data_IF_906098162033
#
_entry.id   IF_906098162033
#
_cell.length_a   1.000
_cell.length_b   1.000
_cell.length_c   1.000
_cell.angle_alpha   90.00
_cell.angle_beta   90.00
_cell.angle_gamma   90.00
#
_symmetry.space_group_name_H-M   'P 1'
#
loop_
_entity.id
_entity.type
_entity.pdbx_description
1 polymer ?
#
# COMPACT_ATOMS: atom_id res chain seq x y z
N UNK A 1 1.18 9.84 -11.50
CA UNK A 1 0.28 9.17 -10.83
C UNK A 1 0.87 10.11 -9.25
N UNK A 2 2.20 10.11 -9.31
CA UNK A 2 3.24 9.29 -8.02
C UNK A 2 4.16 10.43 -8.45
N UNK A 3 4.36 11.85 -7.62
CA UNK A 3 5.84 12.20 -8.53
C UNK A 3 6.30 12.84 -7.08
N UNK A 4 7.60 12.74 -6.66
CA UNK A 4 8.25 13.54 -5.46
C UNK A 4 9.48 13.75 -6.18
N UNK A 5 10.27 15.26 -5.89
CA UNK A 5 10.91 16.06 -6.61
C UNK A 5 11.69 16.81 -5.26
N UNK A 6 12.70 16.20 -5.34
CA UNK A 6 14.27 16.34 -4.28
C UNK A 6 13.63 16.34 -3.01
N UNK A 7 12.63 15.15 -2.49
CA UNK A 7 11.97 14.70 -0.94
C UNK A 7 13.36 14.31 -0.27
N UNK A 8 13.45 15.09 0.81
CA UNK A 8 13.98 14.80 2.73
C UNK A 8 13.37 15.11 2.98
N UNK A 9 13.74 13.66 4.20
CA UNK A 9 13.49 13.89 5.66
C UNK A 9 13.78 13.47 6.83
N UNK A 10 13.84 14.03 7.90
CA UNK A 10 15.06 13.73 8.97
C UNK A 10 13.56 13.57 10.25
N UNK A 11 14.25 12.82 10.69
CA UNK A 11 13.75 12.27 12.29
C UNK A 11 14.31 12.88 13.37
N UNK A 12 15.41 13.46 13.24
CA UNK A 12 16.44 14.61 14.34
C UNK A 12 17.63 15.02 13.37
N UNK A 13 18.29 16.23 13.87
CA UNK A 13 19.14 16.54 13.29
C UNK A 13 20.23 15.46 12.87
N UNK A 14 20.44 14.16 13.63
CA UNK A 14 21.21 13.78 12.81
C UNK A 14 20.84 12.13 11.94
N UNK A 15 19.58 12.03 11.96
CA UNK A 15 19.19 11.29 11.49
C UNK A 15 18.07 11.59 9.71
N UNK A 16 19.17 11.52 8.75
CA UNK A 16 18.28 11.96 7.68
C UNK A 16 17.86 10.58 7.25
N UNK A 17 16.10 10.21 7.17
CA UNK A 17 15.60 8.64 6.30
C UNK A 17 15.77 8.81 5.53
N UNK A 18 15.32 10.19 4.35
CA UNK A 18 15.10 10.53 3.23
C UNK A 18 16.15 11.53 2.54
N UNK A 19 16.75 11.38 1.56
CA UNK A 19 17.89 12.28 0.98
C UNK A 19 17.56 12.53 -0.31
N UNK A 20 16.93 13.48 -0.64
CA UNK A 20 16.84 14.08 -2.13
C UNK A 20 16.44 12.81 -2.78
N UNK A 21 15.07 12.22 -2.55
CA UNK A 21 14.40 11.59 -3.58
C UNK A 21 13.76 12.43 -4.88
N UNK A 22 14.12 11.29 -5.74
CA UNK A 22 13.46 12.17 -6.90
C UNK A 22 12.95 10.90 -7.37
N UNK A 23 11.64 10.86 -7.84
CA UNK A 23 10.62 9.62 -8.07
C UNK A 23 9.58 9.75 -9.14
N UNK A 24 9.09 9.40 -10.16
CA UNK A 24 7.97 9.37 -10.97
C UNK A 24 7.35 7.98 -11.11
N UNK A 25 5.90 7.59 -10.94
CA UNK A 25 5.35 6.73 -10.87
C UNK A 25 3.85 7.05 -12.39
N UNK A 26 3.83 6.66 -12.82
CA UNK A 26 2.76 6.45 -14.58
C UNK A 26 1.24 5.66 -13.42
N UNK A 27 0.15 6.49 -14.05
CA UNK A 27 -1.11 5.58 -13.91
C UNK A 27 -1.04 4.20 -14.33
N UNK A 28 -1.72 3.39 -13.32
CA UNK A 28 -1.70 1.97 -13.76
C UNK A 28 -0.28 0.90 -13.78
N UNK A 29 1.00 1.75 -13.20
CA UNK A 29 2.15 1.10 -13.19
C UNK A 29 2.10 0.42 -12.30
N UNK A 30 2.83 -0.99 -12.29
CA UNK A 30 3.38 -1.66 -10.98
C UNK A 30 4.46 -1.50 -10.73
N UNK A 31 5.01 -1.11 -9.38
CA UNK A 31 6.44 -1.37 -8.73
C UNK A 31 6.99 -1.71 -7.99
N UNK A 32 8.12 -2.14 -7.66
CA UNK A 32 8.65 -2.62 -6.31
C UNK A 32 9.65 -1.80 -5.86
N UNK A 33 9.47 -0.96 -4.67
CA UNK A 33 10.68 -0.69 -4.06
C UNK A 33 11.27 -1.67 -2.73
N UNK A 34 12.34 -1.79 -3.15
CA UNK A 34 13.44 -2.91 -2.76
C UNK A 34 14.72 -2.12 -1.65
N UNK A 35 15.13 -2.74 -0.80
CA UNK A 35 15.97 -2.29 0.16
C UNK A 35 15.91 -2.67 1.59
N UNK A 36 17.23 -2.60 2.21
CA UNK A 36 17.51 -3.35 3.27
C UNK A 36 16.92 -2.63 4.51
N UNK A 37 16.87 -3.42 5.42
CA UNK A 37 15.92 -2.40 6.71
C UNK A 37 16.65 -0.99 7.03
N UNK A 38 15.78 -0.12 7.43
CA UNK A 38 16.03 1.26 7.59
C UNK A 38 16.06 1.60 6.05
N UNK A 39 16.55 1.88 5.13
CA UNK A 39 16.64 2.55 3.94
C UNK A 39 15.78 3.44 3.58
N UNK A 40 14.21 3.60 4.67
CA UNK A 40 13.58 4.65 4.35
C UNK A 40 11.99 4.42 3.65
N UNK A 41 12.34 3.04 3.19
CA UNK A 41 10.93 2.42 2.63
C UNK A 41 9.41 2.89 3.41
N UNK A 42 9.28 2.44 4.48
CA UNK A 42 8.19 3.00 5.37
C UNK A 42 8.10 4.05 5.41
N UNK A 43 9.04 5.12 5.71
CA UNK A 43 9.05 6.52 5.63
C UNK A 43 8.63 6.85 4.74
N UNK A 44 8.69 6.69 3.09
CA UNK A 44 8.34 7.07 2.28
C UNK A 44 7.08 6.53 1.94
N UNK A 45 6.51 5.43 2.40
CA UNK A 45 4.76 5.18 2.48
C UNK A 45 4.10 6.28 3.18
N UNK A 46 4.61 6.62 4.49
CA UNK A 46 4.18 7.55 5.44
C UNK A 46 3.57 8.58 4.98
N UNK A 47 4.82 9.22 4.04
CA UNK A 47 4.86 10.45 3.41
C UNK A 47 3.55 10.11 2.04
N UNK A 48 3.49 9.12 1.14
CA UNK A 48 2.71 9.23 0.38
C UNK A 48 1.28 9.34 1.03
N UNK A 49 0.49 8.86 1.54
CA UNK A 49 -0.12 8.92 2.52
C UNK A 49 -1.20 10.26 4.11
N UNK A 50 -0.09 11.06 3.49
CA UNK A 50 -0.12 12.11 4.32
C UNK A 50 0.65 11.95 6.00
N UNK A 51 0.37 10.85 6.46
CA UNK A 51 0.53 10.59 7.96
C UNK A 51 2.13 11.34 8.58
N UNK A 52 3.22 11.49 7.64
CA UNK A 52 4.43 12.11 7.59
C UNK A 52 4.39 13.26 6.74
N UNK A 53 5.24 14.59 6.85
CA UNK A 53 5.38 15.34 5.92
C UNK A 53 6.93 15.27 5.24
N UNK A 54 7.37 15.98 4.40
CA UNK A 54 8.74 15.97 3.99
C UNK A 54 8.91 17.40 4.59
N UNK A 55 10.49 17.35 4.80
CA UNK A 55 11.31 18.58 5.11
C UNK A 55 11.75 20.04 4.36
N UNK A 56 11.90 18.69 3.09
CA UNK A 56 12.14 19.89 1.85
C UNK A 56 11.59 18.98 0.23
N UNK A 57 11.50 19.88 -0.62
CA UNK A 57 11.12 18.89 -1.94
C UNK A 57 9.32 19.43 -2.36
N UNK A 58 8.56 18.87 -3.13
CA UNK A 58 7.35 18.64 -3.76
C UNK A 58 6.80 17.20 -3.73
N UNK A 59 5.66 16.90 -3.12
CA UNK A 59 5.02 15.47 -3.07
C UNK A 59 3.95 15.49 -4.26
N UNK A 60 3.60 15.08 -5.05
CA UNK A 60 1.99 15.22 -6.12
C UNK A 60 1.70 14.20 -5.65
N UNK A 61 0.53 13.40 -5.59
CA UNK A 61 -0.12 11.88 -5.01
C UNK A 61 -1.78 12.15 -5.85
N UNK A 62 -1.75 11.37 -6.90
CA UNK A 62 -3.32 10.95 -7.29
C UNK A 62 -3.84 12.73 -7.87
N UNK A 63 -2.80 13.40 -8.56
CA UNK A 63 -3.35 14.46 -8.97
C UNK A 63 -3.20 15.78 -7.83
N UNK A 64 -3.40 15.74 -6.58
CA UNK A 64 -2.69 16.92 -5.54
C UNK A 64 -1.40 16.87 -4.76
N UNK A 65 -1.20 18.06 -4.82
CA UNK A 65 -0.32 18.43 -4.00
C UNK A 65 -0.24 18.17 -2.50
N UNK A 66 0.57 17.44 -2.21
CA UNK A 66 0.28 17.05 -0.61
C UNK A 66 1.34 17.66 0.28
N UNK A 67 2.46 18.49 -0.36
CA UNK A 67 3.59 18.66 0.20
C UNK A 67 3.21 19.46 1.70
N UNK A 68 2.17 20.32 1.85
CA UNK A 68 1.86 20.53 2.90
C UNK A 68 0.04 20.62 3.05
N UNK A 69 0.21 18.99 2.97
CA UNK A 69 -1.68 18.91 3.08
C UNK A 69 -1.98 18.97 4.43
N UNK A 70 -2.77 19.95 4.66
CA UNK A 70 -3.85 19.91 6.58
C UNK A 70 -4.16 18.90 6.63
N UNK A 71 -4.59 18.74 7.71
CA UNK A 71 -5.27 17.16 8.75
C UNK A 71 -6.38 17.20 7.97
N UNK A 72 -7.23 18.54 8.00
CA UNK A 72 -8.76 18.15 7.75
C UNK A 72 -8.86 17.64 6.03
N UNK A 73 -7.46 17.89 5.19
CA UNK A 73 -7.33 16.65 3.56
C UNK A 73 -6.92 15.48 3.63
N UNK A 74 -6.49 14.73 4.31
CA UNK A 74 -5.95 14.06 4.65
C UNK A 74 -6.15 12.70 4.57
N UNK A 75 -7.91 13.05 5.19
CA UNK A 75 -8.92 11.94 4.74
C UNK A 75 -9.64 11.88 3.27
N UNK A 76 -9.38 12.83 2.80
CA UNK A 76 -10.08 12.58 1.26
C UNK A 76 -8.75 12.56 0.54
N UNK A 77 -7.40 12.66 0.71
CA UNK A 77 -6.35 11.65 0.10
C UNK A 77 -6.44 10.34 0.25
N UNK A 78 -6.48 10.32 1.96
CA UNK A 78 -6.35 8.54 2.02
C UNK A 78 -7.43 7.83 1.08
N UNK A 79 -8.63 8.40 0.98
CA UNK A 79 -9.84 7.43 -0.33
C UNK A 79 -9.41 6.97 -1.43
N UNK A 80 -8.57 7.52 -2.16
CA UNK A 80 -7.68 7.48 -3.29
C UNK A 80 -6.46 6.42 -2.89
N UNK A 81 -6.08 6.50 -2.23
CA UNK A 81 -5.02 5.49 -1.74
C UNK A 81 -5.62 4.15 -0.79
N UNK A 82 -5.55 3.39 -1.50
CA UNK A 82 -5.25 1.92 -0.85
C UNK A 82 -3.97 1.55 0.36
N UNK A 83 -4.00 1.45 1.27
CA UNK A 83 -2.86 0.68 2.20
C UNK A 83 -3.09 -0.54 2.89
N UNK A 84 -2.03 -1.63 2.37
CA UNK A 84 -1.82 -2.43 3.33
C UNK A 84 -0.60 -2.95 4.01
N UNK A 85 -0.73 -2.84 4.66
CA UNK A 85 0.57 -3.35 5.92
C UNK A 85 0.45 -5.01 6.15
N UNK A 86 2.02 -4.74 6.97
CA UNK A 86 2.46 -6.35 6.84
C UNK A 86 1.90 -6.94 8.16
N UNK A 87 0.93 -6.34 9.11
CA UNK A 87 0.39 -6.48 10.26
C UNK A 87 -0.89 -6.60 9.95
N UNK A 88 -2.02 -6.88 9.03
CA UNK A 88 -3.01 -7.13 8.80
C UNK A 88 -3.97 -5.64 9.01
N UNK A 89 -3.60 -4.54 10.31
CA UNK A 89 -4.11 -3.71 10.90
C UNK A 89 -5.76 -4.10 11.41
N UNK A 90 -6.09 -5.49 11.39
CA UNK A 90 -7.53 -5.37 11.21
C UNK A 90 -7.88 -5.44 13.19
N UNK A 91 -9.22 -5.36 12.86
CA UNK A 91 -9.90 -5.10 14.51
C UNK A 91 -10.49 -6.15 14.98
N UNK A 92 -9.85 -6.76 15.67
CA UNK A 92 -10.24 -8.36 16.19
C UNK A 92 -11.48 -8.16 16.99
N UNK A 93 -12.17 -7.30 17.13
CA UNK A 93 -13.71 -7.53 17.53
C UNK A 93 -14.64 -7.37 16.95
N UNK A 94 -14.00 -7.29 15.61
CA UNK A 94 -14.92 -7.29 14.70
C UNK A 94 -14.97 -8.25 13.30
N UNK A 95 -15.92 -8.75 13.03
CA UNK A 95 -15.94 -10.05 11.68
C UNK A 95 -15.51 -9.04 10.16
N UNK A 96 -14.70 -9.94 9.20
CA UNK A 96 -14.43 -9.38 8.04
C UNK A 96 -14.87 -8.33 7.34
N UNK A 97 -16.29 -8.72 7.65
CA UNK A 97 -17.30 -7.89 6.73
C UNK A 97 -17.68 -6.52 7.49
N UNK A 98 -17.31 -6.47 8.99
CA UNK A 98 -17.11 -5.33 9.68
C UNK A 98 -15.75 -4.11 9.28
N UNK A 99 -15.02 -4.96 8.95
CA UNK A 99 -13.64 -4.54 9.61
C UNK A 99 -13.60 -3.82 8.03
N UNK A 100 -13.99 -4.33 6.82
CA UNK A 100 -14.24 -3.88 5.75
C UNK A 100 -15.14 -2.90 5.22
N UNK A 101 -16.31 -2.86 5.71
CA UNK A 101 -17.19 -1.90 5.83
C UNK A 101 -16.83 -0.63 6.68
N UNK A 102 -15.90 -0.64 8.41
CA UNK A 102 -15.34 0.36 8.44
C UNK A 102 -14.77 1.53 7.79
N UNK A 103 -13.87 1.02 6.71
CA UNK A 103 -13.31 2.22 6.15
C UNK A 103 -14.57 2.75 5.62
N UNK A 104 -15.71 2.95 4.75
CA UNK A 104 -16.91 3.72 4.46
C UNK A 104 -17.62 3.70 5.13
N UNK A 105 -17.94 3.33 6.40
CA UNK A 105 -18.65 3.84 7.72
C UNK A 105 -18.20 5.86 8.07
N UNK A 106 -16.59 5.45 8.11
CA UNK A 106 -16.12 6.68 8.38
C UNK A 106 -15.94 7.78 7.28
N UNK A 107 -15.96 7.39 6.13
CA UNK A 107 -16.59 7.96 4.82
C UNK A 107 -18.42 8.46 4.53
N UNK A 108 -19.11 8.22 6.06
CA UNK A 108 -20.24 8.51 5.46
C UNK A 108 -21.11 8.08 4.38
N UNK A 109 -20.89 6.72 3.75
CA UNK A 109 -21.20 6.27 2.99
C UNK A 109 -22.58 5.90 3.14
N UNK A 110 -24.06 5.73 2.94
CA UNK A 110 -25.15 5.19 3.07
C UNK A 110 -25.54 3.40 3.52
N UNK A 111 -25.76 3.03 4.34
CA UNK A 111 -25.56 1.37 4.50
C UNK A 111 -25.99 0.23 3.52
N UNK A 112 -27.34 0.94 2.34
CA UNK A 112 -27.39 -0.35 1.53
C UNK A 112 -26.33 -0.08 0.55
N UNK A 113 -25.63 0.44 0.47
CA UNK A 113 -24.04 0.65 -0.85
C UNK A 113 -23.21 0.20 -0.10
N UNK A 114 -23.23 0.07 1.62
CA UNK A 114 -22.00 -0.46 2.48
C UNK A 114 -22.13 -1.56 1.73
N UNK A 115 -23.40 -2.30 2.21
CA UNK A 115 -23.94 -3.67 2.30
C UNK A 115 -23.25 -4.40 1.04
N UNK A 116 -23.76 -3.64 -0.13
CA UNK A 116 -23.25 -4.11 -1.66
C UNK A 116 -22.06 -4.23 -2.13
N UNK A 117 -20.94 -2.92 -1.62
CA UNK A 117 -19.83 -2.92 -1.69
C UNK A 117 -18.74 -3.90 -1.37
N UNK A 118 -18.90 -4.25 0.18
CA UNK A 118 -18.45 -5.01 0.88
C UNK A 118 -18.57 -6.70 0.58
N UNK A 119 -19.91 -7.11 0.15
CA UNK A 119 -20.23 -8.38 -0.28
C UNK A 119 -19.22 -8.36 -1.48
N UNK A 120 -19.07 -7.30 -2.62
CA UNK A 120 -18.59 -7.49 -3.93
C UNK A 120 -16.83 -7.31 -3.29
N UNK A 121 -16.46 -6.85 -2.30
CA UNK A 121 -14.79 -6.73 -2.64
C UNK A 121 -14.38 -8.23 -2.12
N UNK A 122 -15.09 -8.23 -0.72
CA UNK A 122 -14.89 -9.92 -0.34
C UNK A 122 -14.91 -11.10 -1.11
N UNK A 123 -15.82 -10.65 -2.21
CA UNK A 123 -15.89 -11.80 -3.22
C UNK A 123 -14.73 -11.41 -4.28
N UNK A 124 -14.14 -10.79 -4.54
CA UNK A 124 -13.05 -10.36 -5.35
C UNK A 124 -11.66 -10.67 -4.60
N UNK A 125 -11.59 -10.45 -3.66
CA UNK A 125 -10.79 -11.49 -2.49
C UNK A 125 -10.60 -12.69 -2.21
N UNK A 126 -12.02 -13.53 -2.63
CA UNK A 126 -11.49 -14.87 -2.38
C UNK A 126 -12.46 -15.14 -0.77
N UNK A 127 -13.07 -14.20 -0.01
CA UNK A 127 -13.18 -14.56 1.06
C UNK A 127 -14.93 -14.51 1.54
N UNK A 128 -15.77 -15.21 0.07
CA UNK A 128 -17.20 -15.40 0.08
C UNK A 128 -17.55 -16.97 1.34
N UNK A 129 -18.36 -16.54 2.20
CA UNK A 129 -18.82 -17.30 3.01
C UNK A 129 -17.96 -17.44 4.59
N UNK A 130 -16.75 -16.49 4.24
CA UNK A 130 -16.32 -15.88 6.14
C UNK A 130 -16.80 -14.33 6.50
N UNK A 131 -17.88 -13.80 5.82
CA UNK A 131 -17.95 -12.48 5.86
C UNK A 131 -18.39 -12.23 7.25
N UNK A 132 -18.82 -13.25 8.23
CA UNK A 132 -18.85 -13.25 9.68
C UNK A 132 -18.02 -14.16 10.63
N UNK A 133 -16.81 -14.00 9.99
CA UNK A 133 -15.54 -15.08 11.02
C UNK A 133 -15.04 -13.71 11.83
N UNK A 134 -14.12 -13.80 12.43
CA UNK A 134 -13.50 -12.56 13.37
C UNK A 134 -11.77 -13.08 12.92
N UNK A 135 -10.67 -11.82 12.62
CA UNK A 135 -10.13 -12.29 12.45
C UNK A 135 -8.86 -13.42 13.17
N UNK A 136 -9.42 -13.88 14.33
CA UNK A 136 -8.89 -14.97 14.99
C UNK A 136 -9.36 -16.25 14.78
N UNK A 137 -10.02 -16.35 13.82
CA UNK A 137 -10.87 -17.49 13.35
C UNK A 137 -10.30 -17.83 11.47
N UNK A 138 -9.63 -17.27 11.46
CA UNK A 138 -9.28 -17.27 9.86
C UNK A 138 -7.52 -17.20 10.07
N UNK A 139 -7.20 -17.97 8.37
CA UNK A 139 -5.73 -17.78 8.27
C UNK A 139 -4.79 -16.72 8.13
N UNK A 140 -3.54 -16.36 8.59
CA UNK A 140 -2.73 -15.43 7.66
C UNK A 140 -3.12 -15.10 6.80
N UNK A 141 -3.75 -15.70 5.51
CA UNK A 141 -3.45 -15.24 4.21
C UNK A 141 -4.87 -14.83 3.93
N UNK A 142 -6.16 -15.14 4.81
CA UNK A 142 -7.19 -14.80 5.05
C UNK A 142 -7.15 -13.56 5.78
N UNK A 143 -6.65 -13.46 6.67
CA UNK A 143 -6.26 -12.20 7.16
C UNK A 143 -6.04 -10.91 6.15
N UNK A 144 -5.17 -11.45 5.23
CA UNK A 144 -4.53 -9.95 4.55
C UNK A 144 -5.28 -9.93 3.46
N UNK A 145 -5.73 -11.12 2.82
CA UNK A 145 -6.80 -10.91 1.87
C UNK A 145 -8.21 -9.73 1.88
N UNK A 146 -8.53 -9.99 3.63
CA UNK A 146 -9.31 -8.52 4.52
C UNK A 146 -8.88 -7.52 4.55
N UNK A 147 -7.54 -7.50 4.74
CA UNK A 147 -6.57 -6.06 4.81
C UNK A 147 -7.08 -5.58 3.60
N UNK A 148 -6.78 -6.51 2.46
CA UNK A 148 -6.90 -5.90 0.89
C UNK A 148 -8.28 -5.53 0.13
N UNK A 149 -8.89 -6.19 0.45
CA UNK A 149 -10.53 -5.80 0.58
C UNK A 149 -10.82 -4.41 1.09
N UNK A 150 -10.61 -4.67 2.78
CA UNK A 150 -10.49 -2.80 3.23
C UNK A 150 -9.87 -2.02 2.52
N UNK A 151 -9.16 -2.06 1.70
CA UNK A 151 -8.01 -1.06 0.86
C UNK A 151 -8.89 -0.57 -0.22
N UNK A 152 -9.83 -2.17 -0.89
CA UNK A 152 -10.67 -1.46 -2.32
C UNK A 152 -11.40 -1.15 -2.18
N UNK A 153 -11.97 -0.89 -0.97
CA UNK A 153 -13.83 -0.26 -0.86
C UNK A 153 -14.10 1.22 -0.94
N UNK A 154 -12.75 1.81 -1.78
CA UNK A 154 -13.17 3.31 -2.04
C UNK A 154 -13.23 2.95 -3.70
N UNK A 155 -12.58 2.01 -4.25
CA UNK A 155 -11.92 1.67 -5.43
C UNK A 155 -10.51 2.86 -5.70
N UNK A 156 -9.86 2.61 -4.78
CA UNK A 156 -8.05 3.41 -5.26
C UNK A 156 -7.69 3.43 -6.26
N UNK A 157 -6.98 4.73 -7.02
CA UNK A 157 -6.02 4.46 -7.82
C UNK A 157 -4.75 4.34 -7.46
N UNK A 158 -5.02 4.44 -6.55
CA UNK A 158 -2.91 3.85 -5.89
C UNK A 158 -3.46 3.30 -4.76
N UNK A 159 -2.85 1.81 -5.33
CA UNK A 159 -2.77 0.69 -3.99
C UNK A 159 -1.18 0.58 -3.12
N UNK A 160 -1.26 0.68 -2.20
CA UNK A 160 0.43 0.57 -1.38
C UNK A 160 0.60 -0.41 -0.42
N UNK A 161 1.38 -1.37 -0.66
CA UNK A 161 1.61 -2.55 0.19
C UNK A 161 2.85 -2.77 0.36
N UNK A 162 3.21 -2.00 1.89
CA UNK A 162 3.96 -2.26 2.49
C UNK A 162 4.09 -3.60 3.17
N UNK A 163 5.16 -4.40 2.74
CA UNK A 163 5.82 -5.90 3.15
C UNK A 163 4.25 -6.96 3.23
N UNK A 164 3.35 -6.65 2.27
CA UNK A 164 2.00 -7.34 2.40
C UNK A 164 2.44 -9.12 2.41
N UNK A 165 3.33 -9.35 2.52
CA UNK A 165 3.52 -11.05 2.49
C UNK A 165 4.69 -11.50 3.60
N UNK A 166 5.17 -10.32 4.99
CA UNK A 166 5.58 -10.84 5.43
C UNK A 166 5.51 -11.77 6.61
N UNK A 167 4.36 -11.51 6.94
CA UNK A 167 4.00 -12.55 7.33
C UNK A 167 2.87 -14.03 7.23
N UNK A 168 3.33 -14.62 5.90
CA UNK A 168 2.97 -15.47 5.22
C UNK A 168 3.96 -16.34 5.01
N UNK A 169 3.00 -17.50 4.60
CA UNK A 169 3.60 -18.75 4.16
C UNK A 169 3.83 -18.91 2.71
N UNK A 170 4.96 -19.36 2.09
CA UNK A 170 5.36 -18.92 0.59
C UNK A 170 3.64 -19.24 -0.50
N UNK A 171 3.15 -20.43 -0.15
CA UNK A 171 1.90 -20.63 -1.06
C UNK A 171 1.01 -19.03 -0.93
N UNK A 172 0.62 -19.00 0.25
CA UNK A 172 -0.35 -17.53 0.70
C UNK A 172 0.44 -16.51 0.13
N UNK A 173 1.66 -16.16 0.25
CA UNK A 173 2.39 -14.94 -0.23
C UNK A 173 2.54 -15.31 -1.82
N UNK A 174 2.11 -16.14 -2.35
CA UNK A 174 1.97 -16.31 -3.92
C UNK A 174 0.96 -15.99 -4.26
N UNK A 175 -0.29 -16.43 -3.42
CA UNK A 175 -1.70 -15.82 -3.71
C UNK A 175 -2.03 -14.49 -3.72
N UNK A 176 -1.23 -13.67 -2.64
CA UNK A 176 -1.16 -12.13 -1.88
C UNK A 176 -0.87 -11.66 -3.17
N UNK A 177 0.61 -11.86 -3.85
CA UNK A 177 0.90 -11.54 -4.84
C UNK A 177 0.00 -11.60 -6.27
N UNK A 178 -0.52 -12.55 -6.62
CA UNK A 178 -1.34 -12.75 -7.91
C UNK A 178 -2.43 -11.80 -7.95
N UNK A 179 -3.20 -11.88 -6.32
CA UNK A 179 -4.45 -10.70 -6.00
C UNK A 179 -3.76 -9.40 -6.66
N UNK A 180 -2.57 -8.86 -5.82
CA UNK A 180 -1.86 -7.39 -6.17
C UNK A 180 -1.94 -7.34 -7.79
N UNK A 181 -1.50 -8.18 -8.75
CA UNK A 181 -1.43 -8.19 -9.82
C UNK A 181 -2.85 -8.51 -11.18
N UNK A 182 -3.97 -8.95 -10.24
CA UNK A 182 -4.98 -8.65 -10.53
C UNK A 182 -5.36 -7.24 -10.63
N UNK A 183 -5.41 -6.93 -9.48
CA UNK A 183 -5.71 -5.44 -8.99
C UNK A 183 -5.42 -4.66 -10.01
N UNK A 184 -3.71 -4.52 -10.19
CA UNK A 184 -2.90 -3.78 -10.99
C UNK A 184 -3.53 -3.98 -12.91
N UNK A 185 -3.93 -4.99 -13.08
CA UNK A 185 -4.41 -5.46 -14.26
C UNK A 185 -5.71 -4.40 -14.49
N UNK A 186 -6.37 -4.10 -13.70
CA UNK A 186 -7.79 -3.45 -13.60
C UNK A 186 -7.47 -1.75 -13.67
N UNK A 187 -6.26 -1.74 -13.85
CA UNK A 187 -5.81 0.00 -14.00
C UNK A 187 -5.48 0.58 -12.91
N UNK A 188 -5.25 -0.04 -11.46
CA UNK A 188 -5.00 0.52 -10.34
C UNK A 188 -3.52 0.48 -10.01
N UNK A 189 -3.10 1.63 -10.22
CA UNK A 189 -1.44 1.70 -9.66
C UNK A 189 -1.13 0.98 -8.30
N UNK A 190 -0.27 0.15 -8.72
CA UNK A 190 0.49 -0.56 -7.47
C UNK A 190 2.39 0.07 -7.48
N UNK A 191 2.11 0.00 -5.65
CA UNK A 191 3.56 0.37 -5.30
C UNK A 191 3.45 -0.72 -4.26
N UNK A 192 4.21 -1.87 -4.75
CA UNK A 192 4.76 -2.90 -3.84
C UNK A 192 6.41 -2.49 -3.03
N UNK A 193 6.03 -3.04 -1.66
CA UNK A 193 7.61 -2.52 -0.64
C UNK A 193 7.61 -3.22 -0.13
N UNK A 194 8.63 -4.45 -0.28
CA UNK A 194 9.66 -5.60 0.16
C UNK A 194 10.98 -5.32 0.17
N UNK A 195 11.75 -6.38 0.46
CA UNK A 195 12.44 -7.15 0.43
C UNK A 195 12.60 -8.91 0.46
N UNK A 196 11.77 -8.96 -0.26
CA UNK A 196 11.63 -10.34 -0.96
C UNK A 196 12.33 -10.01 -2.29
N UNK A 197 13.61 -11.02 -2.11
CA UNK A 197 14.38 -11.15 -3.83
C UNK A 197 13.12 -11.92 -4.53
N UNK A 198 12.70 -12.90 -4.40
CA UNK A 198 12.23 -14.09 -4.80
C UNK A 198 10.78 -13.42 -5.43
N UNK A 199 10.15 -12.73 -4.94
CA UNK A 199 8.76 -12.13 -5.01
C UNK A 199 9.49 -11.18 -6.26
N UNK A 200 10.32 -10.01 -5.85
CA UNK A 200 10.86 -9.27 -6.98
C UNK A 200 11.20 -9.64 -8.16
N UNK A 201 11.91 -10.34 -8.07
CA UNK A 201 12.59 -11.09 -9.46
C UNK A 201 11.38 -11.95 -10.03
N UNK A 202 10.53 -12.45 -9.78
CA UNK A 202 9.59 -13.33 -10.48
C UNK A 202 8.61 -12.28 -10.82
N UNK A 203 8.26 -11.21 -10.49
CA UNK A 203 7.06 -10.00 -10.54
C UNK A 203 8.07 -9.49 -11.95
N UNK A 204 9.12 -9.54 -12.62
CA UNK A 204 9.46 -8.93 -13.69
C UNK A 204 8.88 -7.35 -14.22
N UNK A 205 8.98 -6.32 -12.68
CA UNK A 205 8.41 -5.57 -13.27
C UNK A 205 9.47 -4.41 -12.85
N UNK A 206 9.18 -2.87 -12.71
CA UNK A 206 10.07 -1.99 -12.37
C UNK A 206 10.46 -2.63 -11.44
N UNK A 207 11.50 -1.78 -10.91
CA UNK A 207 12.66 -2.05 -9.48
C UNK A 207 13.27 -1.11 -8.96
N UNK A 208 12.88 -0.15 -8.06
CA UNK A 208 13.45 0.74 -7.56
C UNK A 208 14.47 0.25 -5.94
N UNK A 209 15.53 0.87 -6.17
CA UNK A 209 16.21 0.13 -5.00
C UNK A 209 16.71 1.17 -4.02
N UNK A 210 16.54 1.52 -2.81
CA UNK A 210 16.87 2.10 -2.17
C UNK A 210 17.79 1.59 -0.91
N UNK A 211 18.58 2.77 -0.48
CA UNK A 211 19.87 2.87 0.67
C UNK A 211 20.01 3.94 1.01
N UNK A 212 20.23 3.80 2.44
CA UNK A 212 20.40 5.18 3.03
C UNK A 212 19.98 6.11 2.82
N UNK A 213 18.73 5.63 2.40
CA UNK A 213 17.67 7.32 2.15
C UNK A 213 17.59 7.59 1.02
N UNK A 214 18.32 7.31 0.26
CA UNK A 214 18.79 7.98 -1.29
C UNK A 214 18.01 6.02 -2.18
N UNK A 215 17.87 6.69 -3.79
CA UNK A 215 17.42 5.42 -4.71
C UNK A 215 18.44 5.76 -5.14
N UNK A 216 19.22 4.59 -5.31
CA UNK A 216 20.47 4.02 -6.00
C UNK A 216 20.46 3.97 -7.13
N UNK A 217 19.12 3.05 -7.31
CA UNK A 217 18.62 2.30 -9.06
C UNK A 217 17.33 2.50 -9.50
N UNK A 218 17.00 2.61 -10.53
CA UNK A 218 15.43 2.78 -10.81
C UNK A 218 15.94 2.12 -12.44
N UNK A 219 14.63 0.55 -12.77
CA UNK A 219 14.97 -0.14 -13.86
C UNK A 219 13.78 -0.87 -14.19
N UNK A 220 13.39 -0.61 -15.21
CA UNK A 220 11.75 -0.72 -16.07
C UNK A 220 11.56 -2.67 -15.67
N UNK A 221 12.51 -3.25 -15.84
CA UNK A 221 12.42 -4.54 -15.80
C UNK A 221 13.93 -5.21 -15.00
N UNK A 222 13.55 -4.48 -13.96
CA UNK A 222 14.71 -4.85 -12.37
C UNK A 222 14.98 -6.25 -12.19
N UNK A 223 16.26 -6.53 -11.66
CA UNK A 223 16.25 -7.39 -10.25
C UNK A 223 16.56 -7.00 -9.09
N UNK A 224 16.34 -7.73 -7.93
CA UNK A 224 16.43 -7.23 -6.57
C UNK A 224 18.18 -8.53 -6.67
N UNK A 225 18.91 -7.19 -6.09
CA UNK A 225 20.23 -7.90 -6.27
C UNK A 225 21.18 -7.72 -5.18
N UNK A 226 20.72 -6.95 -4.26
CA UNK A 226 20.80 -6.79 -3.20
C UNK A 226 21.31 -7.95 -2.18
#
# INVERSE_FOLDING_TARGET
>A
MITLENISKAYSRQTKVLNNINLSIKAGEMVSIVGQSGAGKTTLVKLLIGEERADSGKVLVGGWDITKISRREVPYLRRQIGVIFQDFKLLPKKTLAENVAFALQVSSTKPAKIKKVVASVLKIVGLSGKENRYPGEVSGGEKQRAAIARALVHQPKILLADEPTGNLDALNAHEIIELLLRINRFGTTVVLVTHNKEIVNRLSRRVITMEDGAIISDQEHGKYLL
#
